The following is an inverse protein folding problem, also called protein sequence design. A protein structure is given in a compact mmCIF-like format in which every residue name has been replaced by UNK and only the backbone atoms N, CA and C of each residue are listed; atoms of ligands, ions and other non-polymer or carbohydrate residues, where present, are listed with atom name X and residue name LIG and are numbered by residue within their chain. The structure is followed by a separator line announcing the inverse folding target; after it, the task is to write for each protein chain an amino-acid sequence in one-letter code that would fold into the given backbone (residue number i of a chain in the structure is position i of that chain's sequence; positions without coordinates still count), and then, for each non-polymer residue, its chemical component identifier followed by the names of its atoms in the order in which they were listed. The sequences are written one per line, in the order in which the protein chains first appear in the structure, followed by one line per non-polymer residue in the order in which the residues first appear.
data_IF_525654167950
#
_entry.id   IF_525654167950
#
_cell.length_a   1.000
_cell.length_b   1.000
_cell.length_c   1.000
_cell.angle_alpha   90.00
_cell.angle_beta   90.00
_cell.angle_gamma   90.00
#
_symmetry.space_group_name_H-M   'P 1'
#
loop_
_entity.id
_entity.type
_entity.pdbx_description
1 polymer ?
#
# COMPACT_ATOMS: atom_id res chain seq x y z
N UNK A 1 -20.37 9.20 22.22
CA UNK A 1 -21.43 8.90 21.50
C UNK A 1 -20.42 9.35 19.95
N UNK A 2 -20.08 8.44 19.55
CA UNK A 2 -19.14 8.45 18.15
C UNK A 2 -19.83 7.72 17.15
N UNK A 3 -20.17 7.90 15.73
CA UNK A 3 -20.96 7.33 14.77
C UNK A 3 -20.74 5.78 14.26
N UNK A 4 -21.58 5.23 14.31
CA UNK A 4 -21.31 3.71 13.56
C UNK A 4 -21.21 4.41 11.96
N UNK A 5 -20.50 3.29 11.22
CA UNK A 5 -20.08 3.58 9.78
C UNK A 5 -20.96 2.21 9.30
N UNK A 6 -21.98 2.53 8.87
CA UNK A 6 -22.91 1.53 8.02
C UNK A 6 -22.45 1.05 6.64
N UNK A 7 -22.08 -0.69 6.60
CA UNK A 7 -22.38 -0.77 5.13
C UNK A 7 -23.10 -1.06 4.22
N UNK A 8 -23.45 -0.03 3.13
CA UNK A 8 -24.31 -0.19 2.14
C UNK A 8 -24.74 -1.55 1.69
N UNK A 9 -25.87 -2.17 1.73
CA UNK A 9 -26.53 -3.34 1.42
C UNK A 9 -26.88 -2.75 -0.28
N UNK A 10 -26.91 -4.05 -1.36
CA UNK A 10 -27.17 -3.95 -2.72
C UNK A 10 -28.97 -3.41 -3.27
N UNK A 11 -29.14 -2.34 -3.84
CA UNK A 11 -30.04 -2.51 -4.72
C UNK A 11 -29.73 -1.99 -6.33
N UNK A 12 -30.33 -2.65 -7.13
CA UNK A 12 -30.42 -2.38 -8.53
C UNK A 12 -31.33 -1.23 -8.76
N UNK A 13 -30.89 -0.39 -9.60
CA UNK A 13 -31.91 0.41 -10.30
C UNK A 13 -31.08 0.97 -11.82
N UNK A 14 -31.84 0.69 -12.98
CA UNK A 14 -31.07 0.88 -14.11
C UNK A 14 -32.12 2.36 -14.90
N UNK A 15 -30.83 3.01 -15.00
CA UNK A 15 -31.58 4.35 -16.33
C UNK A 15 -30.30 4.67 -16.92
N UNK A 16 -30.45 4.66 -17.92
CA UNK A 16 -29.61 4.88 -19.43
C UNK A 16 -29.34 6.37 -19.96
N UNK A 17 -27.98 6.87 -20.31
CA UNK A 17 -27.82 6.87 -21.86
C UNK A 17 -26.43 8.17 -21.58
N UNK A 18 -25.38 8.04 -22.44
CA UNK A 18 -24.53 8.79 -23.49
C UNK A 18 -23.59 10.06 -22.90
N UNK A 19 -22.42 9.42 -23.23
CA UNK A 19 -21.83 10.33 -24.82
C UNK A 19 -20.10 9.68 -24.19
N UNK A 20 -19.43 9.76 -25.57
CA UNK A 20 -18.02 8.89 -25.84
C UNK A 20 -16.76 9.89 -25.36
N UNK A 21 -16.33 9.61 -24.66
CA UNK A 21 -14.85 9.56 -25.20
C UNK A 21 -14.05 8.07 -25.58
N UNK A 22 -13.33 8.41 -27.09
CA UNK A 22 -12.73 7.35 -27.20
C UNK A 22 -11.73 7.31 -26.53
N UNK A 23 -11.17 6.42 -25.52
CA UNK A 23 -9.61 6.16 -24.48
C UNK A 23 -8.84 5.62 -26.05
N UNK A 24 -7.72 7.21 -26.45
CA UNK A 24 -6.93 7.13 -26.96
C UNK A 24 -6.13 5.24 -26.19
N UNK A 25 -5.58 4.52 -26.51
CA UNK A 25 -4.89 3.99 -26.23
C UNK A 25 -3.59 3.86 -25.93
N UNK A 26 -3.15 3.97 -24.22
CA UNK A 26 -2.06 4.26 -24.13
C UNK A 26 -0.81 4.10 -24.49
N UNK A 27 0.11 5.42 -24.66
CA UNK A 27 1.13 4.70 -25.37
C UNK A 27 2.44 5.01 -24.58
N UNK A 28 2.29 4.08 -23.34
CA UNK A 28 3.06 3.60 -22.26
C UNK A 28 4.22 2.46 -22.84
N UNK A 29 5.24 3.37 -23.34
CA UNK A 29 6.90 2.28 -23.53
C UNK A 29 6.56 0.39 -24.15
N UNK A 30 6.59 1.23 -25.54
CA UNK A 30 6.62 -0.15 -26.37
C UNK A 30 7.49 -1.13 -25.93
N UNK A 31 8.78 -0.40 -25.23
CA UNK A 31 9.52 -1.74 -24.89
C UNK A 31 10.22 -1.06 -23.69
N UNK A 32 10.80 -2.22 -22.32
CA UNK A 32 11.36 -1.83 -21.54
C UNK A 32 12.93 -1.77 -21.02
N UNK A 33 13.47 -1.92 -20.45
CA UNK A 33 14.94 -2.67 -20.47
C UNK A 33 14.83 -3.38 -18.82
N UNK A 34 15.41 -4.48 -18.74
CA UNK A 34 15.23 -5.27 -17.74
C UNK A 34 16.35 -4.54 -16.66
N UNK A 35 16.36 -4.55 -15.11
CA UNK A 35 17.83 -3.85 -14.75
C UNK A 35 18.76 -5.02 -14.16
N UNK A 36 18.10 -6.35 -14.36
CA UNK A 36 19.34 -7.48 -13.76
C UNK A 36 19.67 -8.05 -15.33
N UNK A 37 19.05 -8.38 -15.84
CA UNK A 37 19.44 -9.05 -17.19
C UNK A 37 19.61 -8.53 -18.76
N UNK A 38 19.39 -7.25 -18.33
CA UNK A 38 19.34 -5.98 -19.58
C UNK A 38 18.62 -6.05 -20.98
N UNK A 39 17.80 -6.99 -20.99
CA UNK A 39 16.93 -7.75 -21.69
C UNK A 39 16.19 -6.59 -22.16
N UNK A 40 15.69 -6.27 -23.56
CA UNK A 40 14.69 -5.58 -23.65
C UNK A 40 13.43 -6.62 -24.07
N UNK A 41 11.98 -6.05 -22.85
CA UNK A 41 10.76 -6.88 -23.14
C UNK A 41 10.02 -5.54 -23.60
N UNK A 42 9.09 -6.59 -24.75
CA UNK A 42 7.89 -6.02 -24.78
C UNK A 42 7.08 -5.60 -23.76
N UNK A 43 6.53 -4.16 -23.95
CA UNK A 43 5.91 -3.67 -22.64
C UNK A 43 4.37 -4.53 -22.25
N UNK A 44 3.76 -4.48 -23.34
CA UNK A 44 2.09 -5.41 -22.63
C UNK A 44 2.60 -6.97 -22.53
N UNK A 45 3.28 -7.62 -23.11
CA UNK A 45 3.96 -8.97 -22.19
C UNK A 45 4.74 -8.77 -21.28
N UNK A 46 5.08 -8.32 -20.84
CA UNK A 46 5.28 -7.27 -19.41
C UNK A 46 4.73 -7.45 -18.54
N UNK A 47 3.79 -6.57 -19.05
CA UNK A 47 2.05 -6.31 -18.28
C UNK A 47 1.28 -7.28 -17.87
N UNK A 48 1.24 -7.99 -19.16
CA UNK A 48 0.52 -9.09 -18.66
C UNK A 48 1.23 -10.16 -17.74
N UNK A 49 2.71 -10.13 -17.85
CA UNK A 49 3.12 -11.02 -17.26
C UNK A 49 3.26 -10.44 -15.45
N UNK A 50 2.25 -10.09 -14.80
CA UNK A 50 2.42 -9.13 -13.62
C UNK A 50 3.95 -8.61 -13.44
N UNK A 51 4.35 -7.93 -14.56
CA UNK A 51 5.77 -7.20 -14.45
C UNK A 51 6.88 -7.96 -13.55
N UNK A 52 6.74 -8.99 -14.51
CA UNK A 52 7.91 -9.85 -13.95
C UNK A 52 8.71 -10.41 -15.68
N UNK A 53 10.28 -10.07 -15.15
CA UNK A 53 11.11 -10.54 -16.56
C UNK A 53 10.77 -11.84 -17.32
N UNK A 54 9.99 -12.09 -18.23
CA UNK A 54 9.95 -13.51 -18.65
C UNK A 54 11.59 -14.02 -18.92
N UNK A 55 12.60 -13.58 -19.27
CA UNK A 55 13.78 -13.62 -19.69
C UNK A 55 14.82 -14.29 -18.13
N UNK A 56 14.43 -13.58 -17.07
CA UNK A 56 15.52 -13.74 -15.28
C UNK A 56 14.75 -13.99 -14.65
N UNK A 57 13.43 -13.97 -14.43
CA UNK A 57 12.61 -13.87 -13.80
C UNK A 57 12.45 -12.93 -12.39
N UNK A 58 13.04 -11.72 -13.05
CA UNK A 58 13.22 -10.14 -12.07
C UNK A 58 11.90 -9.86 -12.24
N UNK A 59 11.11 -9.67 -10.67
CA UNK A 59 10.43 -8.98 -10.41
C UNK A 59 10.23 -7.55 -10.27
N UNK A 60 9.79 -6.95 -11.02
CA UNK A 60 9.40 -5.32 -10.77
C UNK A 60 8.87 -4.72 -9.86
N UNK A 61 9.28 -3.69 -9.40
CA UNK A 61 8.35 -2.93 -8.58
C UNK A 61 7.12 -2.69 -8.96
N UNK A 62 5.87 -2.79 -8.00
CA UNK A 62 4.66 -2.73 -8.02
C UNK A 62 4.17 -1.33 -6.99
N UNK A 63 3.14 -0.63 -7.56
CA UNK A 63 2.67 0.50 -6.84
C UNK A 63 1.51 0.10 -5.66
N UNK A 64 1.40 0.26 -5.09
CA UNK A 64 0.22 -0.09 -3.87
C UNK A 64 -1.13 -0.34 -4.67
N UNK A 65 -1.70 0.02 -5.21
CA UNK A 65 -3.10 -0.10 -5.68
C UNK A 65 -2.64 -1.09 -7.05
N UNK A 66 -1.53 -1.43 -7.95
CA UNK A 66 -1.04 -2.38 -8.65
C UNK A 66 -1.05 -3.69 -7.88
N UNK A 67 -0.60 -3.58 -6.80
CA UNK A 67 -0.76 -4.66 -5.99
C UNK A 67 -2.07 -5.44 -5.43
N UNK A 68 -2.70 -4.14 -4.87
CA UNK A 68 -3.92 -4.67 -4.73
C UNK A 68 -5.14 -4.82 -5.77
N UNK A 69 -4.61 -4.51 -6.67
CA UNK A 69 -5.76 -5.25 -8.16
C UNK A 69 -5.20 -6.01 -8.06
N UNK A 70 -3.60 -7.00 -8.33
CA UNK A 70 -3.51 -8.38 -8.36
C UNK A 70 -4.11 -9.15 -6.89
N UNK A 71 -4.15 -8.84 -6.00
CA UNK A 71 -4.16 -9.44 -5.09
C UNK A 71 -5.95 -10.03 -4.41
N UNK A 72 -6.79 -8.83 -4.94
CA UNK A 72 -8.06 -8.90 -5.07
C UNK A 72 -8.72 -8.59 -5.43
N UNK A 73 -10.47 -9.42 -5.45
CA UNK A 73 -11.20 -9.56 -6.50
C UNK A 73 -11.49 -8.17 -7.10
N UNK A 74 -11.84 -8.08 -8.36
CA UNK A 74 -12.26 -7.17 -9.01
C UNK A 74 -13.75 -6.35 -8.15
N UNK A 75 -13.13 -4.87 -7.78
CA UNK A 75 -14.03 -4.18 -7.31
C UNK A 75 -14.67 -3.92 -5.96
N UNK A 76 -13.42 -4.73 -4.91
CA UNK A 76 -13.71 -5.21 -4.05
C UNK A 76 -13.01 -4.54 -3.06
N UNK A 77 -12.02 -3.61 -3.53
CA UNK A 77 -11.31 -2.68 -2.66
C UNK A 77 -11.96 -1.44 -1.96
N UNK A 78 -11.94 -1.26 -0.66
CA UNK A 78 -12.52 -0.14 0.05
C UNK A 78 -10.79 0.63 0.41
N UNK A 79 -10.44 1.44 0.23
CA UNK A 79 -9.44 1.91 0.84
C UNK A 79 -9.92 2.94 2.36
N UNK A 80 -9.29 2.46 3.23
CA UNK A 80 -9.80 3.29 4.49
C UNK A 80 -8.53 4.40 5.17
N UNK A 81 -8.69 4.72 5.90
CA UNK A 81 -7.79 5.69 6.74
C UNK A 81 -6.80 6.68 5.73
N UNK A 82 -7.76 7.16 4.24
CA UNK A 82 -6.67 7.77 3.08
C UNK A 82 -6.57 9.08 3.47
N UNK A 83 -7.19 10.09 4.03
CA UNK A 83 -6.71 11.27 5.00
C UNK A 83 -6.12 11.30 5.83
N UNK A 84 -4.84 9.74 6.74
CA UNK A 84 -4.10 10.27 7.33
C UNK A 84 -2.34 10.20 6.55
N UNK A 85 -2.26 11.62 6.75
CA UNK A 85 -0.90 11.70 6.43
C UNK A 85 0.44 12.17 7.53
N UNK A 86 1.76 12.10 7.23
CA UNK A 86 2.60 12.43 7.90
C UNK A 86 2.36 13.75 8.13
N UNK A 87 3.05 14.36 9.82
CA UNK A 87 3.20 15.66 9.63
C UNK A 87 4.88 15.73 9.99
N UNK A 88 5.13 16.90 10.12
CA UNK A 88 6.73 16.75 10.98
C UNK A 88 6.81 17.39 12.03
N UNK A 89 7.17 16.46 13.23
CA UNK A 89 6.51 16.84 14.48
C UNK A 89 8.24 17.13 14.97
N UNK A 90 8.98 16.94 14.51
CA UNK A 90 10.72 17.55 14.48
C UNK A 90 11.09 18.81 14.37
N UNK A 91 10.31 19.43 12.95
CA UNK A 91 10.49 20.20 12.13
C UNK A 91 12.10 20.13 11.58
N UNK A 92 12.37 18.82 11.38
CA UNK A 92 13.59 18.57 10.73
C UNK A 92 13.67 18.62 9.22
N UNK A 93 15.09 19.63 9.02
CA UNK A 93 15.80 20.09 8.13
C UNK A 93 16.94 19.38 7.91
N UNK A 94 17.05 18.98 6.56
CA UNK A 94 17.94 18.94 5.99
C UNK A 94 18.76 19.91 5.47
N UNK A 95 20.30 19.85 4.92
CA UNK A 95 20.84 21.08 4.44
C UNK A 95 20.29 21.64 3.17
N UNK A 96 20.02 20.74 2.53
CA UNK A 96 18.68 21.14 0.94
C UNK A 96 17.45 20.79 0.76
N UNK A 97 16.32 20.76 2.17
CA UNK A 97 15.16 20.30 2.12
C UNK A 97 14.96 20.42 3.59
N UNK A 98 13.39 20.77 3.75
CA UNK A 98 12.82 20.64 5.01
C UNK A 98 11.94 19.69 4.47
N UNK A 99 11.49 18.93 5.70
CA UNK A 99 10.70 17.44 5.68
C UNK A 99 9.49 17.56 5.20
N UNK A 100 8.71 18.55 6.03
CA UNK A 100 7.54 18.97 5.45
C UNK A 100 7.03 19.32 3.87
N UNK A 101 8.65 19.70 3.55
CA UNK A 101 8.21 19.89 2.15
C UNK A 101 8.57 18.69 1.23
N UNK A 102 9.59 18.12 1.45
CA UNK A 102 10.04 16.30 0.88
C UNK A 102 8.24 15.56 0.67
N UNK A 103 7.70 15.92 2.22
CA UNK A 103 6.57 14.55 1.99
C UNK A 103 5.52 15.57 1.14
N UNK A 104 5.58 17.26 0.58
CA UNK A 104 4.52 17.51 -0.14
C UNK A 104 4.67 17.06 -1.53
N UNK A 105 6.33 17.13 -2.02
CA UNK A 105 6.69 16.84 -2.97
C UNK A 105 6.54 15.59 -3.48
N UNK A 106 6.84 14.30 -2.91
CA UNK A 106 6.52 13.18 -2.41
C UNK A 106 5.25 12.23 -2.64
N UNK A 107 4.06 13.29 -2.13
CA UNK A 107 2.51 13.04 -2.10
C UNK A 107 2.20 13.47 -3.70
N UNK A 108 2.71 14.55 -4.40
CA UNK A 108 2.46 14.65 -5.67
C UNK A 108 3.26 14.13 -6.48
N UNK A 109 4.41 13.70 -6.06
CA UNK A 109 4.89 12.66 -7.37
C UNK A 109 4.56 11.26 -7.21
N UNK A 110 3.87 11.10 -6.12
CA UNK A 110 3.85 9.19 -6.21
C UNK A 110 2.41 9.39 -6.28
N UNK A 111 1.19 10.90 -6.05
CA UNK A 111 -0.48 10.35 -5.99
C UNK A 111 -0.31 9.39 -4.71
N UNK A 112 0.01 9.26 -3.63
CA UNK A 112 -0.26 8.94 -2.63
C UNK A 112 0.13 9.52 -1.58
N UNK A 113 -1.10 9.28 -0.46
CA UNK A 113 -1.02 10.27 0.59
C UNK A 113 0.21 9.94 1.99
N UNK A 114 0.39 8.94 1.87
CA UNK A 114 1.23 8.02 2.73
C UNK A 114 2.27 6.99 2.01
N UNK A 115 3.22 6.32 2.31
CA UNK A 115 3.95 4.91 1.72
C UNK A 115 3.37 3.64 2.76
N UNK A 116 1.55 3.56 2.37
CA UNK A 116 0.97 2.35 3.11
C UNK A 116 -0.55 2.98 2.52
N UNK A 117 -0.90 2.08 1.77
CA UNK A 117 -2.55 2.39 1.43
C UNK A 117 -3.14 0.99 2.13
N UNK A 118 -4.04 1.20 2.77
CA UNK A 118 -5.08 0.39 4.08
C UNK A 118 -6.39 0.01 3.48
N UNK A 119 -6.72 -0.98 3.57
CA UNK A 119 -8.63 -0.91 3.40
C UNK A 119 -9.31 -2.54 3.84
N UNK A 120 -10.34 -2.54 3.36
CA UNK A 120 -10.76 -4.18 3.27
C UNK A 120 -10.94 -4.28 1.95
N UNK A 121 -11.00 -5.72 1.83
CA UNK A 121 -11.04 -6.43 0.30
C UNK A 121 -12.04 -7.85 0.52
N UNK A 122 -11.87 -8.30 -0.54
CA UNK A 122 -12.25 -9.63 -0.48
C UNK A 122 -10.60 -10.48 -1.36
N UNK A 123 -10.43 -11.68 -1.45
CA UNK A 123 -10.39 -12.37 -2.07
C UNK A 123 -10.63 -13.95 -2.25
N UNK A 124 -11.30 -14.43 -3.17
CA UNK A 124 -11.62 -15.21 -3.83
C UNK A 124 -13.28 -15.23 -2.79
N UNK A 125 -14.08 -14.25 -3.07
CA UNK A 125 -15.15 -14.21 -2.11
C UNK A 125 -14.35 -13.38 -0.40
N UNK A 126 -13.26 -14.49 0.49
CA UNK A 126 -12.75 -14.16 1.49
C UNK A 126 -12.78 -12.71 1.80
N UNK A 127 -13.61 -12.44 3.17
CA UNK A 127 -12.91 -11.11 3.38
C UNK A 127 -11.64 -10.97 4.31
N UNK A 128 -10.95 -9.96 3.47
CA UNK A 128 -9.66 -9.41 4.50
C UNK A 128 -9.20 -7.96 4.87
N UNK A 129 -8.63 -8.07 5.98
CA UNK A 129 -8.05 -6.33 5.95
C UNK A 129 -6.69 -6.64 5.16
N UNK A 130 -6.52 -5.72 4.50
CA UNK A 130 -5.52 -5.40 3.84
C UNK A 130 -4.65 -4.23 3.89
N UNK A 131 -3.48 -4.45 4.31
CA UNK A 131 -2.66 -3.49 3.82
C UNK A 131 -1.19 -3.22 3.54
N UNK A 132 -1.00 -2.76 2.23
CA UNK A 132 0.07 -2.51 0.93
C UNK A 132 0.76 -1.30 1.19
N UNK A 133 2.04 -1.61 1.56
CA UNK A 133 3.43 -0.51 1.84
C UNK A 133 3.92 -0.25 0.23
N UNK A 134 4.29 1.18 -0.02
CA UNK A 134 4.77 1.47 -1.75
C UNK A 134 5.91 2.14 -1.68
N UNK A 135 6.92 1.33 -1.72
CA UNK A 135 8.24 1.52 -1.87
C UNK A 135 8.32 3.28 -2.81
N UNK A 136 7.73 3.82 -3.55
CA UNK A 136 8.37 4.98 -4.31
C UNK A 136 8.12 5.99 -3.19
N UNK A 137 7.15 6.00 -2.22
CA UNK A 137 6.73 6.85 -1.18
C UNK A 137 7.61 6.89 -0.13
N UNK A 138 9.09 7.47 0.10
CA UNK A 138 10.07 8.31 0.83
C UNK A 138 10.52 6.68 0.99
N UNK A 139 10.86 5.52 0.01
CA UNK A 139 11.35 4.17 0.56
C UNK A 139 10.07 3.67 1.09
N UNK A 140 9.18 3.50 1.15
CA UNK A 140 8.32 2.63 2.06
C UNK A 140 8.56 3.23 3.52
N UNK A 141 9.32 3.42 3.69
CA UNK A 141 10.18 3.43 5.36
C UNK A 141 8.79 4.45 6.22
N UNK A 142 8.64 3.31 7.33
CA UNK A 142 7.89 3.52 8.24
C UNK A 142 8.17 4.37 9.61
N UNK A 143 6.68 5.34 9.04
CA UNK A 143 6.98 6.53 9.58
C UNK A 143 5.49 6.42 10.60
N UNK A 144 4.81 7.48 11.39
CA UNK A 144 3.63 7.32 12.42
C UNK A 144 2.77 7.15 11.40
N UNK A 145 2.56 7.90 10.13
CA UNK A 145 1.33 7.73 9.51
C UNK A 145 1.41 6.01 8.84
N UNK A 146 2.32 5.53 8.54
CA UNK A 146 2.19 3.98 8.46
C UNK A 146 2.02 3.22 8.92
N UNK A 147 2.48 3.56 10.43
CA UNK A 147 2.33 2.57 12.25
C UNK A 147 0.67 3.02 12.21
N UNK A 148 0.01 3.89 12.32
CA UNK A 148 -0.93 4.13 12.57
C UNK A 148 -1.96 3.29 11.23
N UNK A 149 -1.43 3.61 10.20
CA UNK A 149 -3.14 2.98 9.00
C UNK A 149 -2.51 1.40 9.32
N UNK A 150 -1.35 1.00 9.85
CA UNK A 150 -1.31 -0.28 9.21
C UNK A 150 -1.91 -0.69 11.02
N UNK A 151 -1.97 0.00 12.12
CA UNK A 151 -2.39 -0.61 13.12
C UNK A 151 -4.29 -0.77 13.05
N UNK A 152 -4.71 0.57 12.32
CA UNK A 152 -6.08 0.01 12.33
C UNK A 152 -6.50 -0.77 10.90
N UNK A 153 -5.62 -1.08 10.33
CA UNK A 153 -6.17 -2.51 9.51
C UNK A 153 -5.82 -3.71 10.02
N UNK A 154 -4.96 -4.01 11.55
CA UNK A 154 -4.85 -4.93 12.36
C UNK A 154 -6.21 -5.13 13.02
N UNK A 155 -6.64 -3.88 13.48
CA UNK A 155 -7.76 -3.88 14.22
C UNK A 155 -9.23 -3.63 13.97
N UNK A 156 -8.85 -3.15 12.60
CA UNK A 156 -10.34 -3.76 11.23
C UNK A 156 -10.47 -5.31 11.27
N UNK A 157 -9.40 -6.28 10.83
CA UNK A 157 -9.08 -7.30 11.24
C UNK A 157 -9.88 -8.00 12.33
N UNK A 158 -9.38 -7.35 13.32
CA UNK A 158 -10.49 -7.75 14.68
C UNK A 158 -11.53 -7.64 14.95
N UNK A 159 -12.24 -6.58 14.64
CA UNK A 159 -12.98 -5.80 15.08
C UNK A 159 -14.15 -6.84 13.81
N UNK A 160 -14.02 -7.15 12.24
CA UNK A 160 -14.92 -7.42 11.76
C UNK A 160 -14.66 -8.98 11.59
N UNK A 161 -14.12 -9.79 12.80
CA UNK A 161 -13.09 -11.10 12.77
C UNK A 161 -13.07 -11.40 11.32
N UNK A 162 -11.99 -10.98 10.55
CA UNK A 162 -11.39 -11.49 9.22
C UNK A 162 -9.91 -11.50 9.35
N UNK A 163 -9.25 -12.39 8.33
CA UNK A 163 -7.50 -12.26 8.57
C UNK A 163 -7.05 -10.81 7.62
N UNK A 164 -5.69 -10.89 8.02
CA UNK A 164 -5.27 -9.33 7.75
C UNK A 164 -3.95 -9.87 6.97
N UNK A 165 -3.52 -9.32 5.77
CA UNK A 165 -2.69 -9.34 5.09
C UNK A 165 -1.85 -8.14 5.18
N UNK A 166 -0.48 -8.16 4.97
CA UNK A 166 0.31 -7.10 5.01
C UNK A 166 1.38 -7.49 3.63
N UNK A 167 1.10 -6.64 2.62
CA UNK A 167 2.34 -6.39 1.80
C UNK A 167 4.05 -5.85 2.49
N UNK A 168 4.57 -6.10 2.72
CA UNK A 168 5.86 -5.19 3.30
C UNK A 168 6.43 -4.80 2.11
N UNK A 169 6.89 -3.63 1.51
CA UNK A 169 8.21 -3.26 1.46
C UNK A 169 9.01 -1.97 2.02
N UNK A 170 9.69 -1.61 2.46
CA UNK A 170 10.61 -0.78 2.96
C UNK A 170 12.26 -0.59 2.80
N UNK A 171 12.45 0.06 3.03
CA UNK A 171 14.33 0.75 3.52
C UNK A 171 14.56 0.89 4.93
N UNK A 172 13.73 0.84 5.75
CA UNK A 172 13.86 1.12 7.00
C UNK A 172 12.50 2.11 7.50
N UNK A 173 13.44 2.74 8.98
CA UNK A 173 12.40 3.51 9.72
C UNK A 173 12.85 4.76 9.33
N UNK A 174 11.66 5.57 9.25
CA UNK A 174 11.54 7.00 8.42
C UNK A 174 12.38 7.96 9.41
N UNK A 175 14.03 7.79 9.42
CA UNK A 175 15.04 8.72 10.17
C UNK A 175 14.64 10.33 10.75
N UNK A 176 13.83 10.94 10.11
CA UNK A 176 13.07 12.31 10.05
C UNK A 176 12.03 12.33 11.31
N UNK A 177 11.40 11.10 11.64
CA UNK A 177 10.35 11.46 12.72
C UNK A 177 11.36 10.83 13.77
N UNK A 178 12.54 10.21 13.77
CA UNK A 178 13.27 9.80 14.80
C UNK A 178 12.73 8.78 15.71
N UNK A 179 12.35 8.69 16.92
CA UNK A 179 11.89 8.03 17.99
C UNK A 179 10.21 7.46 17.86
N UNK A 180 9.70 8.33 17.12
CA UNK A 180 8.37 8.17 16.40
C UNK A 180 8.14 6.98 15.83
N UNK A 181 9.68 6.99 14.24
CA UNK A 181 9.67 5.56 13.77
C UNK A 181 9.69 4.59 14.38
N UNK A 182 10.60 4.47 15.93
CA UNK A 182 10.78 3.29 16.04
C UNK A 182 9.55 2.78 17.09
N UNK A 183 8.80 3.56 17.50
CA UNK A 183 7.82 3.27 18.17
C UNK A 183 6.63 2.78 17.86
N UNK A 184 7.11 3.04 16.14
CA UNK A 184 5.86 2.31 14.90
C UNK A 184 6.23 0.89 15.34
N UNK A 185 7.20 -0.08 15.24
CA UNK A 185 7.65 -1.46 15.56
C UNK A 185 6.40 -1.51 16.59
N UNK A 186 6.82 -1.07 18.13
CA UNK A 186 6.37 -1.62 19.27
C UNK A 186 4.61 -1.24 19.22
N UNK A 187 4.23 -0.46 18.36
CA UNK A 187 2.73 -0.16 18.31
C UNK A 187 1.98 -1.35 17.39
N UNK A 188 3.02 -1.49 16.05
CA UNK A 188 1.77 -2.50 15.21
C UNK A 188 2.62 -4.36 15.91
N UNK A 189 3.23 -3.96 16.01
CA UNK A 189 4.00 -5.56 16.95
C UNK A 189 2.84 -5.58 18.15
N UNK A 190 2.25 -4.83 18.51
CA UNK A 190 1.53 -4.58 20.01
C UNK A 190 -0.08 -5.24 18.90
N UNK A 191 -0.50 -4.41 18.12
CA UNK A 191 -1.30 -4.91 17.31
C UNK A 191 -1.75 -6.18 16.96
N UNK A 192 -0.66 -6.36 16.42
CA UNK A 192 -0.67 -8.14 15.78
C UNK A 192 -0.55 -9.17 17.09
N UNK A 193 -0.14 -9.10 18.66
CA UNK A 193 -0.53 -9.78 19.53
C UNK A 193 -1.98 -9.93 20.14
N UNK A 194 -2.62 -8.76 19.72
CA UNK A 194 -4.18 -8.39 20.27
C UNK A 194 -4.99 -9.92 18.73
N UNK A 195 -3.98 -9.71 17.65
CA UNK A 195 -4.81 -10.63 16.50
C UNK A 195 -4.53 -11.81 16.91
N UNK A 196 -3.90 -11.87 17.43
CA UNK A 196 -3.02 -13.24 17.54
C UNK A 196 -4.10 -14.03 18.97
N UNK A 197 -4.52 -12.89 20.02
CA UNK A 197 -5.41 -13.56 21.01
C UNK A 197 -6.29 -13.69 20.65
N UNK A 198 -6.64 -13.07 19.34
CA UNK A 198 -8.08 -12.90 18.84
C UNK A 198 -8.15 -14.59 18.04
N UNK A 199 -7.13 -15.01 17.71
CA UNK A 199 -7.27 -16.29 17.10
C UNK A 199 -6.92 -15.59 15.22
N UNK A 200 -7.05 -15.03 14.77
CA UNK A 200 -7.41 -14.29 13.40
C UNK A 200 -6.07 -14.91 12.90
N UNK A 201 -5.60 -15.26 11.65
CA UNK A 201 -4.69 -15.22 10.75
C UNK A 201 -4.22 -14.09 10.39
N UNK A 202 -3.22 -13.75 10.38
CA UNK A 202 -1.75 -13.13 9.94
C UNK A 202 -1.01 -13.52 8.87
N UNK A 203 -1.29 -12.62 7.53
CA UNK A 203 -0.38 -13.17 6.07
C UNK A 203 0.58 -11.90 6.07
N UNK A 204 1.62 -12.36 6.44
CA UNK A 204 3.23 -11.44 5.87
C UNK A 204 3.93 -11.57 4.84
N UNK A 205 3.39 -10.92 3.65
CA UNK A 205 3.82 -11.03 2.09
C UNK A 205 5.31 -10.06 2.12
N UNK A 206 6.47 -10.47 2.17
CA UNK A 206 7.72 -9.77 1.79
C UNK A 206 7.97 -9.22 0.46
N UNK A 207 8.17 -7.95 0.18
CA UNK A 207 8.69 -7.88 -0.96
C UNK A 207 9.59 -7.41 -0.99
N UNK A 208 10.58 -7.40 -2.36
CA UNK A 208 12.34 -6.49 -2.24
C UNK A 208 11.46 -5.00 -2.56
N UNK A 209 12.70 -4.35 -1.94
CA UNK A 209 13.07 -4.58 -0.83
C UNK A 209 12.00 -4.56 0.55
N UNK A 210 12.44 -5.63 1.92
CA UNK A 210 11.75 -5.31 3.15
C UNK A 210 12.87 -5.23 4.18
N UNK A 211 13.62 -4.31 4.56
CA UNK A 211 14.98 -3.94 5.23
C UNK A 211 14.38 -2.91 6.84
N UNK A 212 15.54 -3.26 7.84
CA UNK A 212 15.57 -2.78 9.07
C UNK A 212 14.27 -2.73 9.86
N UNK A 213 13.41 -1.88 10.78
CA UNK A 213 12.55 -1.71 11.18
C UNK A 213 11.59 -2.62 11.24
N UNK A 214 10.72 -2.44 9.40
CA UNK A 214 9.65 -3.30 9.38
C UNK A 214 9.75 -4.89 9.21
N UNK A 215 11.27 -5.18 9.28
CA UNK A 215 11.87 -6.70 8.56
C UNK A 215 11.49 -7.42 9.98
N UNK A 216 12.46 -6.55 11.05
CA UNK A 216 12.71 -6.72 12.69
C UNK A 216 11.52 -6.85 13.54
#
# INVERSE_FOLDING_TARGET
MVKEADVPSTTHTSSSKKQGKTEKPFVGNLALKCPKCKEMLVGRDWEKNLKVCSRCSYHFKLSAYERIELLTDSDSFVELDSDIISVDPLNFVVRSQAYADKLREERENVNLNEGVVTGYATIEEMPLALAVMDFRFIGGSMGSAVGEKITRAIELGIKENIPVLISSTSGGARMQEGLYSLMQMAKTSAALAKLAEARLPYFSLLTDPTTGGVTA
#
